data_IF_422677429353
#
_entry.id   IF_422677429353
#
_cell.length_a   1.000
_cell.length_b   1.000
_cell.length_c   1.000
_cell.angle_alpha   90.00
_cell.angle_beta   90.00
_cell.angle_gamma   90.00
#
_symmetry.space_group_name_H-M   'P 1'
#
loop_
_entity.id
_entity.type
_entity.pdbx_description
1 polymer ?
#
# COMPACT_ATOMS: atom_id res chain seq x y z
N UNK A 1 19.24 -1.36 -6.31
CA UNK A 1 19.87 -2.47 -4.95
C UNK A 1 19.76 -3.70 -5.95
N UNK A 2 20.66 -4.29 -5.50
CA UNK A 2 20.50 -5.64 -6.32
C UNK A 2 19.29 -6.86 -5.90
N UNK A 3 18.35 -7.03 -6.07
CA UNK A 3 17.61 -8.34 -5.59
C UNK A 3 18.36 -9.81 -5.03
N UNK A 4 18.10 -10.34 -4.00
CA UNK A 4 19.09 -11.27 -2.83
C UNK A 4 18.56 -12.42 -4.16
N UNK A 5 19.06 -13.41 -3.94
CA UNK A 5 18.91 -14.74 -4.61
C UNK A 5 17.34 -15.61 -3.87
N UNK A 6 17.21 -15.44 -2.83
CA UNK A 6 16.39 -15.84 -1.96
C UNK A 6 14.94 -15.02 -3.12
N UNK A 7 14.54 -13.81 -2.99
CA UNK A 7 13.78 -13.17 -3.31
C UNK A 7 13.75 -13.58 -4.91
N UNK A 8 14.87 -13.36 -5.97
CA UNK A 8 14.97 -14.16 -7.03
C UNK A 8 14.03 -15.37 -7.07
N UNK A 9 14.64 -15.91 -6.27
CA UNK A 9 13.73 -17.70 -6.07
C UNK A 9 12.30 -17.77 -5.65
N UNK A 10 11.75 -16.90 -4.67
CA UNK A 10 10.14 -16.52 -4.58
C UNK A 10 9.58 -16.02 -5.40
N UNK A 11 10.26 -14.94 -6.37
CA UNK A 11 9.66 -14.18 -6.96
C UNK A 11 9.16 -15.26 -8.26
N UNK A 12 10.41 -16.31 -8.71
CA UNK A 12 10.05 -17.38 -9.92
C UNK A 12 9.19 -18.57 -9.30
N UNK A 13 9.25 -18.33 -7.92
CA UNK A 13 7.90 -19.44 -8.02
C UNK A 13 7.04 -19.26 -7.70
N UNK A 14 6.49 -18.08 -7.51
CA UNK A 14 4.97 -17.41 -6.84
C UNK A 14 4.70 -16.41 -8.17
N UNK A 15 5.21 -15.86 -8.34
CA UNK A 15 5.45 -14.73 -9.43
C UNK A 15 4.35 -13.32 -9.28
N UNK A 16 4.29 -13.20 -8.09
CA UNK A 16 3.31 -12.27 -7.41
C UNK A 16 4.07 -11.33 -6.83
N UNK A 17 5.15 -10.87 -6.50
CA UNK A 17 6.03 -9.95 -6.68
C UNK A 17 6.11 -8.81 -7.43
N UNK A 18 5.56 -7.59 -6.73
CA UNK A 18 5.98 -6.33 -7.53
C UNK A 18 7.14 -5.45 -6.73
N UNK A 19 8.07 -5.01 -7.96
CA UNK A 19 9.60 -4.98 -6.57
C UNK A 19 9.62 -3.38 -7.52
N UNK A 20 10.24 -2.70 -6.90
CA UNK A 20 10.46 -1.17 -7.44
C UNK A 20 12.08 -0.83 -7.10
N UNK A 21 12.11 -0.11 -7.81
CA UNK A 21 14.30 0.55 -7.69
C UNK A 21 14.45 1.78 -6.94
N UNK A 22 14.41 1.34 -5.79
CA UNK A 22 14.08 2.60 -4.47
C UNK A 22 14.47 2.15 -3.05
N UNK A 23 15.19 2.54 -1.99
CA UNK A 23 15.45 1.85 -1.07
C UNK A 23 13.94 1.87 -0.38
N UNK A 24 14.28 0.22 0.29
CA UNK A 24 13.05 0.17 1.65
C UNK A 24 13.46 0.60 2.84
N UNK A 25 12.75 1.48 2.88
CA UNK A 25 12.87 2.43 4.44
C UNK A 25 11.38 3.41 4.34
N UNK A 26 11.49 3.65 5.95
CA UNK A 26 10.29 4.04 6.53
C UNK A 26 9.87 5.80 5.78
N UNK A 27 11.25 6.10 5.06
CA UNK A 27 11.27 7.29 4.68
C UNK A 27 10.57 7.61 3.22
N UNK A 28 10.81 5.76 2.74
CA UNK A 28 10.21 6.25 1.02
C UNK A 28 8.89 5.32 0.73
N UNK A 29 8.53 4.97 2.22
CA UNK A 29 6.98 4.26 1.96
C UNK A 29 5.87 4.92 0.86
N UNK A 30 5.82 5.79 1.03
CA UNK A 30 5.06 6.62 -0.35
C UNK A 30 5.64 6.56 -1.41
N UNK A 31 6.59 5.76 -2.12
CA UNK A 31 7.02 5.62 -3.29
C UNK A 31 6.70 3.98 -3.48
N UNK A 32 6.43 3.23 -2.40
CA UNK A 32 5.97 1.85 -3.07
C UNK A 32 4.27 2.18 -3.02
N UNK A 33 3.71 2.98 -2.56
CA UNK A 33 2.26 3.51 -2.58
C UNK A 33 2.30 3.94 -3.98
N UNK A 34 3.04 4.97 -4.37
CA UNK A 34 2.97 5.34 -6.08
C UNK A 34 3.36 3.82 -7.00
N UNK A 35 4.18 2.92 -6.81
CA UNK A 35 4.21 1.70 -7.42
C UNK A 35 3.21 0.86 -7.54
N UNK A 36 2.44 0.68 -6.83
CA UNK A 36 0.61 -0.17 -6.63
C UNK A 36 0.29 0.78 -7.58
N UNK A 37 -0.21 1.72 -7.27
CA UNK A 37 -1.19 2.73 -7.96
C UNK A 37 -0.98 2.62 -8.71
N UNK A 38 0.46 2.82 -10.02
CA UNK A 38 1.08 2.89 -11.17
C UNK A 38 0.52 1.21 -11.69
N UNK A 39 0.84 0.43 -10.75
CA UNK A 39 1.04 -0.85 -11.40
C UNK A 39 -0.38 -1.49 -11.71
N UNK A 40 -1.02 -0.98 -10.65
CA UNK A 40 -2.92 -1.66 -11.10
C UNK A 40 -3.33 -0.49 -11.78
N UNK A 41 -3.38 0.30 -12.02
CA UNK A 41 -3.62 0.97 -13.45
C UNK A 41 -3.35 0.93 -14.78
N UNK A 42 -2.22 0.34 -14.86
CA UNK A 42 -1.56 -0.44 -16.21
C UNK A 42 -1.64 -1.86 -16.25
N UNK A 43 -1.87 -2.44 -15.18
CA UNK A 43 -1.90 -3.89 -15.72
C UNK A 43 -3.30 -4.43 -15.14
N UNK A 44 -4.19 -3.47 -14.72
CA UNK A 44 -5.94 -4.47 -13.86
C UNK A 44 -6.58 -3.44 -13.86
N UNK A 45 -6.64 -2.85 -15.38
CA UNK A 45 -7.82 -1.79 -15.99
C UNK A 45 -9.47 -2.50 -15.33
N UNK A 46 -9.55 -3.35 -15.34
CA UNK A 46 -11.10 -3.76 -14.98
C UNK A 46 -11.06 -3.68 -13.45
N UNK A 47 -9.96 -3.85 -12.31
CA UNK A 47 -10.27 -3.59 -11.35
C UNK A 47 -11.03 -2.74 -10.67
N UNK A 48 -12.40 -2.65 -9.98
CA UNK A 48 -13.53 -2.17 -9.24
C UNK A 48 -12.64 -1.81 -8.33
N UNK A 49 -11.74 -1.97 -7.73
CA UNK A 49 -11.45 -1.82 -6.05
C UNK A 49 -9.89 -2.32 -5.72
N UNK A 50 -9.07 -1.42 -4.76
CA UNK A 50 -7.64 -1.52 -4.84
C UNK A 50 -7.49 -1.49 -3.29
N UNK A 51 -7.01 -2.60 -2.64
CA UNK A 51 -6.40 -2.90 -0.98
C UNK A 51 -5.18 -2.29 -1.07
N UNK A 52 -4.96 -1.78 -0.01
CA UNK A 52 -2.97 -1.53 0.56
C UNK A 52 -3.28 -1.88 1.98
N UNK A 53 -2.53 -2.70 2.33
CA UNK A 53 -2.98 -3.30 3.45
C UNK A 53 -1.29 -3.95 3.21
N UNK A 54 -0.93 -3.48 4.85
CA UNK A 54 0.94 -3.81 5.12
C UNK A 54 0.44 -5.78 5.59
N UNK A 55 1.59 -6.16 5.67
CA UNK A 55 1.95 -7.83 5.67
C UNK A 55 1.52 -7.92 7.37
N UNK A 56 1.37 -6.88 8.24
CA UNK A 56 1.21 -6.98 10.02
C UNK A 56 -0.22 -6.94 10.16
N UNK A 57 -1.25 -6.90 9.04
CA UNK A 57 -2.67 -7.17 9.69
C UNK A 57 -3.50 -7.83 9.13
N UNK A 58 -4.33 -8.02 9.62
CA UNK A 58 -5.08 -9.32 9.11
C UNK A 58 -6.51 -8.76 8.11
N UNK A 59 -6.82 -9.38 7.51
CA UNK A 59 -7.92 -8.48 6.28
C UNK A 59 -8.80 -9.45 6.38
N UNK A 60 -10.37 -9.58 7.03
CA UNK A 60 -11.44 -10.53 6.56
C UNK A 60 -12.27 -10.36 5.14
N UNK A 61 -11.39 -10.67 4.44
CA UNK A 61 -11.35 -10.84 2.64
C UNK A 61 -13.31 -10.85 2.56
N UNK A 62 -13.87 -11.83 3.29
CA UNK A 62 -14.99 -12.22 2.67
C UNK A 62 -16.32 -11.40 3.37
N UNK A 63 -15.54 -10.13 4.54
CA UNK A 63 -16.86 -9.69 5.52
C UNK A 63 -16.60 -8.18 4.35
N UNK A 64 -15.31 -7.87 3.95
CA UNK A 64 -15.34 -6.84 2.92
C UNK A 64 -15.70 -6.96 1.46
N UNK A 65 -15.83 -8.03 0.59
CA UNK A 65 -16.38 -8.28 -0.19
C UNK A 65 -17.90 -8.06 0.10
N UNK A 66 -18.16 -8.58 0.73
CA UNK A 66 -19.75 -8.46 1.12
C UNK A 66 -19.92 -6.91 1.50
N UNK A 67 -19.39 -6.06 1.88
CA UNK A 67 -19.41 -4.28 2.29
C UNK A 67 -19.38 -4.07 0.65
N UNK A 68 -18.46 -4.79 -0.47
CA UNK A 68 -17.81 -3.63 -1.00
C UNK A 68 -19.31 -4.16 -2.53
N UNK A 69 -19.66 -4.81 -2.17
CA UNK A 69 -21.13 -5.12 -3.18
C UNK A 69 -22.30 -4.43 -2.89
N UNK A 70 -22.47 -3.66 -1.89
CA UNK A 70 -23.22 -3.07 -1.26
C UNK A 70 -23.89 -1.57 -2.36
N UNK A 71 -25.12 -1.81 -3.15
CA UNK A 71 -25.26 -1.35 -4.08
C UNK A 71 -25.68 0.48 -4.20
N UNK A 72 -25.64 0.91 -3.07
CA UNK A 72 -25.34 2.45 -2.06
C UNK A 72 -23.75 3.00 -2.17
N UNK A 73 -22.52 2.04 -2.91
CA UNK A 73 -21.50 2.91 -3.01
C UNK A 73 -21.46 3.76 -3.80
N UNK A 74 -20.52 4.97 -3.19
CA UNK A 74 -20.14 6.28 -4.13
C UNK A 74 -19.12 5.32 -5.50
N UNK A 75 -19.36 6.12 -6.43
CA UNK A 75 -18.19 6.17 -7.47
C UNK A 75 -16.47 6.28 -7.45
N UNK A 76 -16.44 7.04 -6.35
CA UNK A 76 -15.13 7.49 -6.45
C UNK A 76 -15.08 7.26 -4.27
N UNK A 77 -14.73 6.05 -4.17
CA UNK A 77 -14.36 5.58 -2.78
C UNK A 77 -13.20 5.29 -2.07
N UNK A 78 -12.69 6.06 -0.92
CA UNK A 78 -11.90 5.64 -0.18
C UNK A 78 -12.41 5.07 1.29
N UNK A 79 -11.96 4.40 1.36
CA UNK A 79 -12.19 3.56 2.59
C UNK A 79 -11.13 3.37 3.94
N UNK A 80 -11.40 3.50 4.77
CA UNK A 80 -10.35 2.97 6.27
C UNK A 80 -10.62 4.19 7.80
N UNK A 81 -9.36 3.91 8.15
CA UNK A 81 -9.44 4.91 9.13
C UNK A 81 -8.77 6.33 8.54
N UNK A 82 -9.60 6.88 8.07
CA UNK A 82 -8.84 8.41 7.54
C UNK A 82 -8.64 9.65 8.81
N UNK A 83 -7.66 9.54 8.87
CA UNK A 83 -6.74 10.83 9.75
C UNK A 83 -7.17 11.92 9.29
N UNK A 84 -7.89 13.11 9.65
CA UNK A 84 -8.15 14.23 9.21
C UNK A 84 -6.89 15.29 10.27
N UNK A 85 -6.25 16.38 9.49
CA UNK A 85 -6.03 17.42 10.20
C UNK A 85 -4.81 16.97 11.48
N UNK A 86 -4.19 16.34 10.82
CA UNK A 86 -2.93 16.01 11.49
C UNK A 86 -1.88 16.45 11.30
N UNK A 87 -1.13 17.04 12.64
CA UNK A 87 -0.19 18.07 12.19
C UNK A 87 1.32 17.21 12.39
N UNK A 88 1.68 17.44 11.46
CA UNK A 88 3.56 16.56 11.15
C UNK A 88 4.09 17.00 12.80
N UNK A 89 4.59 15.57 13.33
CA UNK A 89 5.29 15.09 14.62
C UNK A 89 6.46 16.05 14.65
N UNK A 90 6.63 16.72 15.34
CA UNK A 90 8.02 17.27 15.62
C UNK A 90 8.78 16.78 16.75
N UNK A 91 8.56 15.76 17.44
CA UNK A 91 9.43 15.11 18.79
C UNK A 91 10.44 14.26 18.01
N UNK A 92 11.54 14.53 18.04
CA UNK A 92 12.54 13.76 17.16
C UNK A 92 13.15 12.18 17.61
N UNK A 93 12.44 11.82 18.65
CA UNK A 93 12.32 10.63 19.32
C UNK A 93 11.07 9.48 18.53
N UNK A 94 10.41 10.18 18.14
CA UNK A 94 9.36 9.53 17.42
C UNK A 94 9.92 9.04 15.99
N UNK A 95 9.48 8.06 15.86
CA UNK A 95 9.59 7.23 14.19
C UNK A 95 8.86 8.15 13.18
N UNK A 96 7.84 8.38 13.39
CA UNK A 96 7.04 9.45 12.39
C UNK A 96 7.64 11.09 12.52
N UNK A 97 8.72 10.98 13.39
CA UNK A 97 9.35 12.59 13.29
C UNK A 97 9.80 13.33 11.48
N UNK A 98 9.11 14.52 11.44
CA UNK A 98 9.25 15.09 10.19
C UNK A 98 10.09 16.44 10.96
N UNK A 99 11.24 16.68 10.24
CA UNK A 99 12.22 18.09 10.75
C UNK A 99 11.11 19.64 10.49
N UNK A 100 11.62 20.69 11.03
CA UNK A 100 11.29 22.15 10.36
C UNK A 100 11.62 21.85 9.22
N UNK A 101 10.94 22.72 8.07
CA UNK A 101 11.48 23.22 7.12
C UNK A 101 12.61 24.56 7.03
#
# INVERSE_FOLDING_TARGET
SVPSQALLEESRLHGDILQGSFPDVYATLNLKTLLLLRWAASRCPGARFLLKADDDVFVNVPSLAKHLRAPALPSRLYLGRVHWWVPPNRDPRSRHHVPAA
#
